data_IF_860576938118
#
_entry.id   IF_860576938118
#
_cell.length_a   1.000
_cell.length_b   1.000
_cell.length_c   1.000
_cell.angle_alpha   90.00
_cell.angle_beta   90.00
_cell.angle_gamma   90.00
#
_symmetry.space_group_name_H-M   'P 1'
#
loop_
_entity.id
_entity.type
_entity.pdbx_description
1 polymer ?
#
# COMPACT_ATOMS: atom_id res chain seq x y z
N UNK A 1 13.54 -27.96 -73.21
CA UNK A 1 13.77 -27.10 -73.23
C UNK A 1 13.06 -25.91 -72.24
N UNK A 2 14.15 -25.01 -71.56
CA UNK A 2 13.95 -24.52 -70.40
C UNK A 2 13.40 -22.94 -70.49
N UNK A 3 11.97 -22.90 -69.78
CA UNK A 3 12.38 -21.76 -68.73
C UNK A 3 11.37 -21.10 -67.90
N UNK A 4 11.88 -20.66 -66.92
CA UNK A 4 11.63 -20.17 -65.54
C UNK A 4 10.59 -19.28 -65.41
N UNK A 5 9.64 -19.39 -64.09
CA UNK A 5 9.01 -18.48 -62.76
C UNK A 5 8.65 -18.71 -61.93
N UNK A 6 9.15 -18.71 -60.96
CA UNK A 6 9.62 -17.34 -59.97
C UNK A 6 8.52 -16.54 -59.06
N UNK A 7 8.88 -16.90 -57.39
CA UNK A 7 8.56 -15.60 -56.49
C UNK A 7 7.79 -17.32 -55.91
N UNK A 8 8.27 -16.98 -54.91
CA UNK A 8 9.33 -16.40 -54.04
C UNK A 8 8.96 -15.05 -53.19
N UNK A 9 7.51 -15.11 -52.24
CA UNK A 9 7.69 -14.01 -50.88
C UNK A 9 6.31 -14.79 -49.71
N UNK A 10 5.80 -15.58 -49.81
CA UNK A 10 4.53 -15.92 -48.51
C UNK A 10 5.62 -17.22 -47.58
N UNK A 11 6.48 -17.39 -47.29
CA UNK A 11 6.82 -18.21 -46.35
C UNK A 11 7.41 -17.65 -45.67
N UNK A 12 8.38 -16.13 -45.95
CA UNK A 12 8.58 -15.27 -44.36
C UNK A 12 7.65 -14.41 -44.48
N UNK A 13 6.91 -13.82 -45.17
CA UNK A 13 5.84 -12.91 -44.37
C UNK A 13 4.67 -13.78 -43.18
N UNK A 14 5.00 -15.33 -42.97
CA UNK A 14 4.38 -16.18 -42.08
C UNK A 14 5.19 -16.33 -40.98
N UNK A 15 6.21 -16.36 -40.85
CA UNK A 15 7.49 -16.86 -40.02
C UNK A 15 7.51 -15.21 -39.28
N UNK A 16 7.29 -14.27 -40.14
CA UNK A 16 8.17 -12.84 -39.33
C UNK A 16 6.52 -12.50 -38.73
N UNK A 17 5.21 -12.75 -39.42
CA UNK A 17 4.08 -12.25 -38.45
C UNK A 17 3.87 -13.45 -37.63
N UNK A 18 4.44 -14.29 -37.18
CA UNK A 18 4.19 -15.39 -36.12
C UNK A 18 5.22 -15.25 -35.01
N UNK A 19 6.77 -14.46 -35.51
CA UNK A 19 7.49 -13.61 -34.31
C UNK A 19 7.14 -12.19 -33.89
N UNK A 20 6.88 -11.58 -34.49
CA UNK A 20 6.02 -10.16 -34.17
C UNK A 20 4.76 -10.76 -32.95
N UNK A 21 3.83 -11.49 -33.52
CA UNK A 21 2.80 -12.45 -32.68
C UNK A 21 3.57 -12.45 -31.27
N UNK A 22 5.04 -13.20 -30.82
CA UNK A 22 5.17 -13.63 -29.98
C UNK A 22 5.90 -12.75 -29.19
N UNK A 23 6.65 -11.81 -30.16
CA UNK A 23 7.04 -10.66 -29.15
C UNK A 23 6.43 -10.38 -28.96
N UNK A 24 5.34 -9.35 -29.49
CA UNK A 24 4.30 -8.26 -28.74
C UNK A 24 3.60 -8.89 -27.62
N UNK A 25 3.04 -10.85 -27.36
CA UNK A 25 2.58 -11.31 -26.29
C UNK A 25 3.79 -11.09 -25.21
N UNK A 26 5.02 -11.25 -25.39
CA UNK A 26 6.30 -11.24 -24.38
C UNK A 26 6.51 -10.15 -24.28
N UNK A 27 5.97 -8.95 -24.79
CA UNK A 27 6.23 -7.52 -24.17
C UNK A 27 5.08 -6.80 -23.77
N UNK A 28 3.32 -7.78 -23.95
CA UNK A 28 2.67 -7.92 -23.28
C UNK A 28 2.48 -8.08 -21.93
N UNK A 29 3.56 -9.59 -21.92
CA UNK A 29 3.80 -9.83 -20.47
C UNK A 29 4.65 -9.73 -19.71
N UNK A 30 5.58 -8.42 -19.97
CA UNK A 30 6.70 -7.67 -18.96
C UNK A 30 6.77 -6.40 -18.81
N UNK A 31 5.44 -5.95 -18.61
CA UNK A 31 4.91 -4.09 -18.33
C UNK A 31 3.99 -4.90 -17.16
N UNK A 32 4.37 -5.47 -16.10
CA UNK A 32 3.89 -5.77 -14.97
C UNK A 32 4.38 -5.65 -13.92
N UNK A 33 5.81 -4.76 -13.48
CA UNK A 33 6.32 -4.59 -12.31
C UNK A 33 5.42 -3.39 -11.92
N UNK A 34 4.54 -3.15 -10.97
CA UNK A 34 3.98 -2.44 -10.88
C UNK A 34 4.78 -1.78 -9.72
N UNK A 35 4.73 -0.65 -9.32
CA UNK A 35 5.09 0.71 -8.22
C UNK A 35 3.87 1.68 -8.72
N UNK A 36 2.78 2.10 -8.07
CA UNK A 36 1.84 3.05 -8.41
C UNK A 36 0.61 2.91 -8.83
N UNK A 37 -0.61 2.67 -8.05
CA UNK A 37 -2.12 2.03 -8.65
C UNK A 37 -3.35 3.21 -8.09
N UNK A 38 -2.86 4.34 -8.62
CA UNK A 38 -3.64 5.18 -7.88
C UNK A 38 -4.40 6.53 -9.45
N UNK A 39 -3.84 6.79 -10.37
CA UNK A 39 -4.11 7.01 -11.35
C UNK A 39 -5.37 6.51 -11.90
N UNK A 40 -6.43 7.73 -11.95
CA UNK A 40 -7.95 7.75 -12.42
C UNK A 40 -7.42 8.67 -13.91
N UNK A 41 -8.09 7.41 -15.22
CA UNK A 41 -7.64 8.03 -15.92
C UNK A 41 -8.84 8.69 -16.58
N UNK A 42 -9.83 9.73 -15.95
CA UNK A 42 -10.89 10.65 -17.01
C UNK A 42 -10.13 10.62 -18.08
N UNK A 43 -10.83 9.74 -19.49
CA UNK A 43 -10.65 10.53 -21.11
C UNK A 43 -11.60 11.72 -21.10
N UNK A 44 -10.62 12.67 -20.98
CA UNK A 44 -11.61 14.00 -21.57
C UNK A 44 -10.53 15.16 -21.23
N UNK A 45 -10.56 15.71 -22.66
CA UNK A 45 -9.61 17.24 -22.64
C UNK A 45 -8.53 17.29 -22.11
N UNK A 46 -7.55 17.84 -23.01
CA UNK A 46 -6.49 18.79 -23.19
C UNK A 46 -6.44 19.93 -22.63
N UNK A 47 -6.22 20.27 -20.97
CA UNK A 47 -5.98 21.85 -21.21
C UNK A 47 -4.28 21.31 -20.77
N UNK A 48 -3.54 22.04 -21.31
CA UNK A 48 -1.64 22.96 -20.82
C UNK A 48 -2.46 23.31 -19.16
N UNK A 49 -2.70 22.99 -18.84
CA UNK A 49 -2.06 23.50 -17.13
C UNK A 49 -0.90 23.07 -16.80
N UNK A 50 0.02 23.61 -16.41
CA UNK A 50 1.31 23.38 -15.79
C UNK A 50 1.21 22.99 -14.80
N UNK A 51 1.53 21.47 -15.03
CA UNK A 51 1.45 20.13 -13.77
C UNK A 51 2.35 21.05 -12.74
N UNK A 52 2.30 22.26 -11.65
CA UNK A 52 2.82 21.78 -10.63
C UNK A 52 3.00 20.69 -9.92
N UNK A 53 3.88 19.26 -10.40
CA UNK A 53 4.21 18.30 -8.97
C UNK A 53 3.91 18.69 -7.85
N UNK A 54 2.86 18.45 -7.28
CA UNK A 54 2.82 18.38 -5.47
C UNK A 54 4.28 17.85 -4.90
N UNK A 55 5.39 18.49 -4.36
CA UNK A 55 6.45 18.21 -4.10
C UNK A 55 6.74 17.37 -3.58
N UNK A 56 7.32 15.68 -3.67
CA UNK A 56 7.72 14.63 -3.66
C UNK A 56 7.26 14.56 -2.45
N UNK A 57 6.61 13.60 -1.32
CA UNK A 57 7.46 13.71 -0.26
C UNK A 57 8.50 13.11 0.46
N UNK A 58 9.46 13.53 0.98
CA UNK A 58 10.31 12.77 1.29
C UNK A 58 10.72 11.28 2.11
N UNK A 59 11.78 10.42 0.88
CA UNK A 59 11.37 9.36 1.24
C UNK A 59 12.42 8.65 2.47
N UNK A 60 12.71 10.23 3.14
CA UNK A 60 14.29 9.17 4.75
C UNK A 60 13.93 10.70 5.60
N UNK A 61 13.46 10.03 6.83
CA UNK A 61 13.38 11.03 7.87
C UNK A 61 14.12 12.01 8.35
N UNK A 62 14.22 13.19 8.88
CA UNK A 62 14.61 14.11 9.06
C UNK A 62 15.32 14.35 10.75
N UNK A 63 14.74 12.74 11.73
CA UNK A 63 14.61 13.00 12.48
C UNK A 63 14.94 11.10 13.01
N UNK A 64 15.73 10.37 13.77
CA UNK A 64 16.37 8.97 13.91
C UNK A 64 14.92 8.55 14.63
N UNK A 65 15.07 7.27 14.78
CA UNK A 65 13.49 5.99 15.11
C UNK A 65 14.25 6.00 16.55
N UNK A 66 13.53 5.84 17.49
CA UNK A 66 13.62 5.22 18.76
C UNK A 66 13.80 3.93 18.76
N UNK A 67 14.63 3.09 19.22
CA UNK A 67 14.94 1.76 19.15
C UNK A 67 13.97 1.39 20.22
N UNK A 68 13.90 -0.52 19.51
CA UNK A 68 12.83 -0.95 20.53
C UNK A 68 13.52 -1.86 21.65
N UNK A 69 12.67 -2.00 22.37
CA UNK A 69 13.52 -3.04 23.52
C UNK A 69 14.03 -3.83 23.42
N UNK A 70 15.41 -4.35 23.95
CA UNK A 70 16.07 -5.80 23.78
C UNK A 70 15.06 -7.29 23.81
N UNK A 71 14.25 -6.93 24.60
CA UNK A 71 13.25 -7.93 24.06
C UNK A 71 11.55 -7.87 23.57
N UNK A 72 11.95 -7.02 22.82
CA UNK A 72 10.70 -6.84 21.81
C UNK A 72 10.41 -8.13 21.20
N UNK A 73 8.82 -8.19 20.72
CA UNK A 73 8.55 -9.73 20.17
C UNK A 73 8.91 -9.35 18.72
N UNK A 74 8.93 -10.48 17.87
CA UNK A 74 8.59 -10.58 16.78
C UNK A 74 8.04 -9.63 15.90
N UNK A 75 6.63 -9.65 16.02
CA UNK A 75 5.31 -8.42 15.92
C UNK A 75 6.20 -7.11 15.51
N UNK A 76 6.72 -6.79 17.23
CA UNK A 76 7.22 -5.55 17.04
C UNK A 76 8.22 -5.56 16.02
N UNK A 77 9.01 -6.19 16.32
CA UNK A 77 10.65 -6.20 15.30
C UNK A 77 10.17 -6.08 14.17
N UNK A 78 9.56 -6.76 13.69
CA UNK A 78 8.28 -6.44 12.14
C UNK A 78 8.24 -5.43 11.56
N UNK A 79 7.76 -4.30 13.01
CA UNK A 79 7.37 -2.67 12.75
C UNK A 79 8.68 -1.94 11.78
N UNK A 80 8.53 -1.07 10.77
CA UNK A 80 9.70 -0.36 10.31
C UNK A 80 10.07 0.49 11.59
N UNK A 81 11.37 0.76 11.47
CA UNK A 81 11.85 1.98 12.09
C UNK A 81 11.68 3.67 11.41
N UNK A 82 11.19 2.94 9.61
CA UNK A 82 10.64 4.06 9.02
C UNK A 82 9.69 3.37 7.97
N UNK A 83 8.94 4.50 7.55
CA UNK A 83 7.84 5.19 6.80
C UNK A 83 8.00 6.39 5.66
N UNK A 84 8.66 6.39 4.36
CA UNK A 84 8.88 7.65 3.99
C UNK A 84 9.54 8.40 5.12
N UNK A 85 9.21 9.63 5.23
CA UNK A 85 9.70 10.57 5.94
C UNK A 85 9.59 10.63 7.70
N UNK A 86 8.43 9.46 7.99
CA UNK A 86 8.24 9.23 9.62
C UNK A 86 9.15 8.08 10.02
N UNK A 87 10.06 8.74 11.14
CA UNK A 87 10.40 7.60 12.07
C UNK A 87 9.74 7.48 13.18
N UNK A 88 9.61 5.78 13.70
CA UNK A 88 9.00 5.47 14.47
C UNK A 88 9.75 6.16 16.10
N UNK A 89 8.99 7.05 16.59
CA UNK A 89 9.22 7.38 18.20
C UNK A 89 8.84 7.28 19.36
N UNK A 90 7.83 6.50 19.18
CA UNK A 90 7.29 5.73 20.08
C UNK A 90 6.66 3.77 19.86
N UNK A 91 7.01 3.05 20.91
CA UNK A 91 6.18 1.99 20.91
C UNK A 91 5.90 1.49 22.55
N UNK A 92 4.50 1.35 22.29
CA UNK A 92 4.08 0.97 23.31
C UNK A 92 3.05 -0.72 24.09
N UNK A 93 2.97 -0.91 24.39
CA UNK A 93 1.89 -2.13 24.56
C UNK A 93 0.62 -1.39 24.67
N UNK A 94 -0.45 -1.92 24.09
CA UNK A 94 -2.03 -1.34 23.89
C UNK A 94 -3.17 -2.59 24.07
N UNK A 95 -3.97 -1.96 24.75
CA UNK A 95 -5.38 -2.81 24.93
C UNK A 95 -6.15 -2.42 24.27
N UNK A 96 -6.46 -1.50 23.24
CA UNK A 96 -7.35 -0.88 22.20
C UNK A 96 -8.45 -2.28 21.94
N UNK A 97 -8.17 -3.58 21.70
CA UNK A 97 -8.39 -3.87 21.16
C UNK A 97 -8.63 -5.58 21.93
N UNK A 98 -8.16 -5.14 22.95
CA UNK A 98 -8.24 -6.36 24.38
C UNK A 98 -9.50 -7.17 23.99
N UNK A 99 -10.98 -7.33 23.67
CA UNK A 99 -12.31 -7.56 23.80
C UNK A 99 -12.40 -8.56 22.83
N UNK A 100 -11.44 -8.51 21.44
CA UNK A 100 -11.10 -9.17 20.34
C UNK A 100 -9.73 -10.43 20.28
N UNK A 101 -8.95 -10.44 21.66
CA UNK A 101 -8.22 -11.42 22.12
C UNK A 101 -7.22 -11.24 21.33
N UNK A 102 -6.37 -10.14 20.81
CA UNK A 102 -5.10 -10.57 20.18
C UNK A 102 -4.08 -11.18 21.19
N UNK A 103 -3.15 -11.75 20.08
CA UNK A 103 -2.27 -12.26 21.17
C UNK A 103 -1.13 -11.33 21.75
N UNK A 104 -0.60 -10.22 21.00
CA UNK A 104 -0.51 -8.75 21.04
C UNK A 104 -1.10 -7.75 20.34
N UNK A 105 -0.55 -6.27 21.19
CA UNK A 105 -0.78 -5.40 20.45
C UNK A 105 -0.15 -4.24 21.07
N UNK A 106 0.44 -3.35 19.89
CA UNK A 106 0.76 -2.00 20.17
C UNK A 106 0.36 -1.10 19.42
N UNK A 107 0.55 0.09 20.12
CA UNK A 107 0.59 1.78 19.83
C UNK A 107 2.22 2.24 19.53
N UNK A 108 1.90 2.64 18.46
CA UNK A 108 3.21 3.30 17.70
C UNK A 108 3.19 4.77 17.47
N UNK A 109 3.89 5.47 17.70
CA UNK A 109 3.99 6.85 17.00
C UNK A 109 5.24 7.10 15.77
N UNK A 110 4.52 7.62 14.63
CA UNK A 110 5.52 7.73 13.45
C UNK A 110 5.63 9.53 13.12
N UNK A 111 6.53 9.90 13.43
CA UNK A 111 6.89 11.39 13.01
C UNK A 111 7.91 11.84 12.30
N UNK A 112 7.65 12.64 11.48
CA UNK A 112 8.58 13.70 10.89
C UNK A 112 9.03 14.67 11.60
N UNK A 113 9.22 14.46 12.76
CA UNK A 113 9.47 15.76 13.98
C UNK A 113 8.07 17.27 14.35
N UNK A 114 7.13 17.10 13.41
CA UNK A 114 6.31 18.34 13.89
C UNK A 114 5.03 17.09 14.15
N UNK A 115 5.00 17.51 15.53
CA UNK A 115 3.43 16.64 16.14
C UNK A 115 2.01 16.61 15.17
N UNK A 116 1.85 17.61 14.73
CA UNK A 116 1.24 18.04 13.62
C UNK A 116 0.54 16.94 12.35
N UNK A 117 1.93 16.40 12.32
CA UNK A 117 1.85 15.35 11.41
C UNK A 117 1.94 14.11 11.36
N UNK A 118 2.66 14.07 13.05
CA UNK A 118 2.66 12.37 13.19
C UNK A 118 1.20 11.68 12.81
N UNK A 119 1.54 10.18 12.65
CA UNK A 119 0.70 9.13 12.64
C UNK A 119 0.65 8.48 13.80
N UNK A 120 -0.55 7.94 14.26
CA UNK A 120 -0.74 7.09 15.79
C UNK A 120 -0.55 5.56 14.56
N UNK A 121 -0.04 4.40 14.79
CA UNK A 121 -0.35 3.49 14.69
C UNK A 121 -0.83 1.94 15.33
N UNK A 122 -1.92 1.54 15.14
CA UNK A 122 -2.01 0.34 16.10
C UNK A 122 -1.60 -0.87 15.38
N UNK A 123 -0.99 -1.72 15.77
CA UNK A 123 -0.77 -2.75 15.36
C UNK A 123 -1.30 -4.16 16.11
N UNK A 124 -1.79 -5.28 16.32
CA UNK A 124 -2.20 -6.59 16.60
C UNK A 124 -2.00 -7.74 15.78
N UNK A 125 -2.19 -8.93 16.35
CA UNK A 125 -1.79 -10.13 15.86
C UNK A 125 -2.78 -11.08 16.34
N UNK A 126 -3.27 -12.01 15.75
CA UNK A 126 -3.90 -13.23 16.22
C UNK A 126 -3.46 -14.34 15.70
N UNK A 127 -4.07 -15.43 16.45
CA UNK A 127 -3.39 -16.72 16.08
C UNK A 127 -4.00 -17.48 14.67
N UNK A 128 -4.77 -16.74 13.68
CA UNK A 128 -5.48 -16.95 12.44
C UNK A 128 -5.78 -15.90 11.60
N UNK A 129 -5.33 -16.11 10.43
CA UNK A 129 -6.51 -15.17 10.00
C UNK A 129 -7.77 -14.62 9.72
N UNK A 130 -8.63 -15.64 10.04
CA UNK A 130 -10.54 -15.53 10.46
C UNK A 130 -10.77 -14.60 11.75
N UNK A 131 -9.27 -14.63 12.70
CA UNK A 131 -9.60 -13.93 14.13
C UNK A 131 -9.73 -12.12 13.29
N UNK A 132 -8.01 -12.33 12.62
CA UNK A 132 -8.19 -11.10 12.44
C UNK A 132 -8.54 -10.12 11.24
N UNK A 133 -9.31 -11.03 10.41
CA UNK A 133 -10.52 -10.66 9.58
C UNK A 133 -11.96 -10.06 10.29
N UNK A 134 -12.07 -11.10 11.30
CA UNK A 134 -13.31 -10.34 12.46
C UNK A 134 -13.07 -9.14 12.99
N UNK A 135 -11.79 -8.72 13.49
CA UNK A 135 -11.30 -7.29 13.72
C UNK A 135 -11.56 -6.37 12.77
N UNK A 136 -10.85 -6.73 11.43
CA UNK A 136 -10.49 -5.97 10.33
C UNK A 136 -12.28 -5.35 10.34
N UNK A 137 -12.72 -6.48 9.86
CA UNK A 137 -14.29 -6.08 9.36
C UNK A 137 -15.23 -5.41 10.28
N UNK A 138 -14.73 -5.76 11.65
CA UNK A 138 -15.53 -4.17 12.35
C UNK A 138 -15.09 -2.93 12.56
N UNK A 139 -13.49 -3.00 12.74
CA UNK A 139 -13.22 -1.62 12.11
C UNK A 139 -13.78 -0.99 10.86
N UNK A 140 -13.46 -1.80 10.19
CA UNK A 140 -14.18 -1.14 8.87
C UNK A 140 -14.94 -0.41 8.92
N UNK A 141 -16.51 -1.27 9.40
CA UNK A 141 -18.10 -1.25 9.36
C UNK A 141 -17.66 0.16 10.12
N UNK A 142 -17.03 0.47 11.45
CA UNK A 142 -17.21 1.67 11.90
C UNK A 142 -17.07 2.73 11.89
N UNK A 143 -16.07 3.16 10.39
CA UNK A 143 -15.82 3.81 9.72
C UNK A 143 -16.77 4.74 9.01
N UNK A 144 -17.34 5.46 9.37
CA UNK A 144 -18.24 6.29 9.04
C UNK A 144 -18.37 8.04 8.21
N UNK A 145 -16.75 8.14 8.00
CA UNK A 145 -16.43 9.41 7.26
C UNK A 145 -16.75 9.37 5.63
N UNK A 146 -16.15 9.89 4.78
CA UNK A 146 -15.94 9.92 3.09
C UNK A 146 -15.08 8.85 3.32
N UNK A 147 -15.08 8.05 2.31
CA UNK A 147 -13.98 7.74 1.57
C UNK A 147 -12.78 7.72 1.35
N UNK A 148 -11.75 7.62 1.42
CA UNK A 148 -10.47 8.35 0.44
C UNK A 148 -10.15 6.93 -0.66
N UNK A 149 -10.24 5.73 -0.13
CA UNK A 149 -9.59 4.81 -0.93
C UNK A 149 -9.70 2.92 -0.11
N UNK A 150 -10.31 1.97 -0.77
CA UNK A 150 -10.03 0.54 -0.58
C UNK A 150 -9.88 -0.41 -1.34
N UNK A 151 -9.49 -1.38 -0.86
CA UNK A 151 -9.00 -2.74 -1.66
C UNK A 151 -8.37 -3.97 -1.17
N UNK A 152 -7.32 -4.60 -2.02
CA UNK A 152 -6.65 -5.73 -1.54
C UNK A 152 -5.41 -5.24 -1.27
N UNK A 153 -4.65 -5.79 0.01
CA UNK A 153 -3.65 -6.22 0.44
C UNK A 153 -2.69 -7.23 -0.50
N UNK A 154 -1.72 -7.30 -1.02
CA UNK A 154 -1.22 -8.09 -1.26
C UNK A 154 0.53 -7.74 -1.15
N UNK A 155 1.06 -9.25 -1.05
CA UNK A 155 2.18 -9.78 -0.34
C UNK A 155 2.92 -11.06 -1.84
N UNK A 156 3.90 -10.55 -2.49
CA UNK A 156 4.17 -11.73 -3.14
C UNK A 156 3.15 -11.99 -4.78
N UNK A 157 2.03 -10.93 -4.88
CA UNK A 157 1.25 -11.42 -5.90
C UNK A 157 -0.16 -11.67 -5.09
N UNK A 158 0.46 -12.55 -4.01
CA UNK A 158 -1.21 -12.96 -3.24
C UNK A 158 -2.00 -11.96 -2.72
N UNK A 159 -3.45 -12.20 -2.84
CA UNK A 159 -4.17 -11.53 -1.85
C UNK A 159 -4.20 -12.12 -0.20
N UNK A 160 -3.12 -11.21 1.07
CA UNK A 160 -3.50 -11.69 2.08
C UNK A 160 -4.42 -10.74 2.89
N UNK A 161 -4.77 -9.69 2.86
CA UNK A 161 -5.95 -8.60 3.15
C UNK A 161 -6.98 -7.57 2.37
N UNK A 162 -7.05 -6.61 3.11
CA UNK A 162 -8.22 -5.54 2.93
C UNK A 162 -7.63 -4.36 3.57
N UNK A 163 -7.54 -3.17 2.03
CA UNK A 163 -7.75 -2.14 3.48
C UNK A 163 -8.89 -0.87 2.99
N UNK A 164 -8.75 -0.04 3.84
CA UNK A 164 -9.86 1.09 3.79
C UNK A 164 -9.83 1.92 4.70
N UNK A 165 -9.33 3.43 3.77
CA UNK A 165 -9.18 4.46 4.42
C UNK A 165 -10.49 5.42 4.24
N UNK A 166 -10.66 6.03 5.17
CA UNK A 166 -11.77 7.35 5.19
C UNK A 166 -11.51 8.56 5.88
N UNK A 167 -11.90 9.80 5.66
CA UNK A 167 -11.78 10.75 6.73
C UNK A 167 -11.94 10.32 8.33
N UNK A 168 -11.51 10.81 8.90
CA UNK A 168 -12.58 10.90 10.28
C UNK A 168 -13.36 11.85 10.42
N UNK A 169 -14.53 10.94 10.65
CA UNK A 169 -16.17 11.73 10.84
C UNK A 169 -16.41 12.65 11.89
N UNK A 170 -15.19 12.64 12.73
CA UNK A 170 -15.40 14.13 13.81
C UNK A 170 -14.54 15.41 13.23
N UNK A 171 -13.44 14.93 12.43
CA UNK A 171 -12.38 15.93 12.05
C UNK A 171 -12.30 15.56 10.75
N UNK A 172 -12.66 16.46 9.68
CA UNK A 172 -12.40 16.37 8.05
C UNK A 172 -10.88 16.70 7.61
N UNK A 173 -10.14 17.12 8.69
CA UNK A 173 -8.52 17.28 8.48
C UNK A 173 -7.68 15.86 8.54
N UNK A 174 -8.55 15.14 9.39
CA UNK A 174 -7.76 13.50 10.03
C UNK A 174 -8.06 12.51 8.95
N UNK A 175 -8.00 11.83 9.26
CA UNK A 175 -8.14 10.30 8.17
C UNK A 175 -7.68 9.18 9.28
N UNK A 176 -8.31 7.65 9.17
CA UNK A 176 -8.57 6.87 9.60
C UNK A 176 -7.96 5.94 8.53
N UNK A 177 -7.05 5.09 8.42
CA UNK A 177 -6.60 3.77 7.43
C UNK A 177 -6.45 2.50 8.36
N UNK A 178 -7.78 1.47 8.01
CA UNK A 178 -7.26 0.14 8.70
C UNK A 178 -6.99 -0.51 7.28
N UNK A 179 -5.91 -1.56 7.91
CA UNK A 179 -5.72 -2.70 6.65
C UNK A 179 -5.12 -3.83 7.70
N UNK A 180 -5.29 -5.47 6.61
CA UNK A 180 -4.67 -6.53 7.41
C UNK A 180 -4.19 -7.22 6.43
N UNK A 181 -2.95 -7.79 6.92
CA UNK A 181 -2.02 -8.53 6.26
C UNK A 181 -1.82 -10.27 7.04
N UNK A 182 -2.69 -10.61 6.55
CA UNK A 182 -2.97 -12.34 7.16
C UNK A 182 -3.75 -12.38 8.55
N UNK A 183 -2.82 -12.41 9.30
CA UNK A 183 -3.14 -12.63 11.06
C UNK A 183 -2.87 -11.58 12.01
N UNK A 184 -2.47 -9.92 11.13
CA UNK A 184 -2.29 -8.99 11.52
C UNK A 184 -3.16 -8.11 10.76
N UNK A 185 -3.81 -6.64 12.23
CA UNK A 185 -4.65 -5.71 11.80
C UNK A 185 -3.44 -4.46 12.11
N UNK A 186 -3.99 -3.40 11.49
CA UNK A 186 -3.08 -1.91 11.36
C UNK A 186 -4.38 -0.99 11.73
N UNK A 187 -4.18 -0.25 12.29
CA UNK A 187 -5.37 1.20 12.01
C UNK A 187 -4.02 1.91 12.08
N UNK A 188 -4.12 2.85 11.35
CA UNK A 188 -3.14 4.07 11.65
C UNK A 188 -4.62 5.65 11.31
N UNK A 189 -4.01 6.32 12.57
CA UNK A 189 -4.87 7.62 12.51
C UNK A 189 -3.78 9.02 12.74
N UNK A 190 -4.22 10.32 12.10
CA UNK A 190 -3.12 11.17 11.73
C UNK A 190 -3.93 12.39 11.22
N UNK A 191 -3.37 14.10 10.36
CA UNK A 191 -3.74 14.29 9.57
C UNK A 191 -3.69 13.75 8.47
N UNK A 192 -4.43 14.33 7.65
CA UNK A 192 -5.32 13.10 6.63
C UNK A 192 -3.39 12.77 4.77
N UNK A 193 -3.21 13.68 4.95
CA UNK A 193 -2.31 13.43 3.95
C UNK A 193 -1.18 13.07 4.70
N UNK A 194 -0.65 12.81 5.97
CA UNK A 194 0.42 12.11 6.44
C UNK A 194 -0.23 10.43 6.88
N UNK A 195 -1.47 10.07 6.68
CA UNK A 195 -1.97 8.80 6.63
C UNK A 195 -1.87 8.28 5.77
N UNK A 196 -2.52 9.14 4.45
CA UNK A 196 -2.91 8.47 3.24
C UNK A 196 -1.17 8.19 3.06
N UNK A 197 -0.06 9.17 3.04
CA UNK A 197 1.31 8.41 2.32
C UNK A 197 1.99 7.41 3.06
N UNK A 198 1.35 7.24 4.38
CA UNK A 198 1.95 6.45 5.51
C UNK A 198 1.48 5.25 5.19
N UNK A 199 -0.20 4.92 5.16
CA UNK A 199 -0.79 3.39 4.64
C UNK A 199 0.05 3.06 3.15
N UNK A 200 -0.04 3.66 2.66
CA UNK A 200 0.09 3.32 1.34
C UNK A 200 1.65 3.01 0.83
N UNK A 201 2.50 3.41 1.81
CA UNK A 201 3.75 3.47 1.94
C UNK A 201 4.28 2.18 3.11
N UNK A 202 3.28 1.72 4.00
CA UNK A 202 3.64 0.76 4.73
C UNK A 202 4.06 -0.45 3.86
N UNK A 203 5.62 -0.55 4.90
CA UNK A 203 5.88 -2.21 4.14
C UNK A 203 5.24 -3.35 4.66
N UNK A 204 4.41 -4.65 3.90
CA UNK A 204 3.91 -5.41 4.13
C UNK A 204 4.53 -7.00 3.80
#
# INVERSE_FOLDING_TARGET
MSNTQGSSSHGKLIAVVVAAAVVIILAALSAFVWPGWAIRHDDGQSDAQTQQTAPERPKTPSIDAVALPEDATELLKAMPDSVLNFARTAAAASTSWGSSTPLEEYTMTYSTGQTAEDVTLIAAQWSTADAAKTQYDALAGALTGEELGSGEVKVSGETKGNYVAKLDAADDTKAVAVWQNDTVVFQATGAKDSVVDFYMEFPL
#
